data_IF_407351496686
#
_entry.id   IF_407351496686
#
_cell.length_a   1.000
_cell.length_b   1.000
_cell.length_c   1.000
_cell.angle_alpha   90.00
_cell.angle_beta   90.00
_cell.angle_gamma   90.00
#
_symmetry.space_group_name_H-M   'P 1'
#
loop_
_entity.id
_entity.type
_entity.pdbx_description
1 polymer ?
#
# COMPACT_ATOMS: atom_id res chain seq x y z
N UNK A 1 15.89 -1.15 -25.40
CA UNK A 1 14.72 -0.11 -24.32
C UNK A 1 14.37 -1.03 -23.25
N UNK A 2 15.16 -0.53 -22.05
CA UNK A 2 14.69 -1.58 -20.64
C UNK A 2 12.96 -0.83 -20.95
N UNK A 3 12.52 -2.31 -20.59
CA UNK A 3 10.98 -2.22 -20.02
C UNK A 3 10.70 -2.36 -18.53
N UNK A 4 9.34 -1.18 -18.14
CA UNK A 4 9.23 -1.88 -16.29
C UNK A 4 8.71 -3.01 -16.02
N UNK A 5 8.85 -3.30 -14.68
CA UNK A 5 8.49 -4.81 -14.29
C UNK A 5 7.17 -5.33 -14.60
N UNK A 6 7.11 -5.90 -15.11
CA UNK A 6 5.69 -6.56 -15.29
C UNK A 6 5.28 -5.95 -16.75
N UNK A 7 5.74 -5.07 -17.81
CA UNK A 7 5.63 -4.93 -18.71
C UNK A 7 4.90 -3.57 -18.99
N UNK A 8 4.72 -2.96 -17.92
CA UNK A 8 3.56 -1.57 -17.64
C UNK A 8 4.12 -0.57 -16.77
N UNK A 9 4.47 0.84 -17.14
CA UNK A 9 5.00 1.82 -16.24
C UNK A 9 3.86 2.31 -15.86
N UNK A 10 3.20 2.33 -14.23
CA UNK A 10 2.47 3.26 -13.88
C UNK A 10 2.86 4.82 -13.54
N UNK A 11 2.13 5.14 -13.59
CA UNK A 11 1.92 6.80 -13.52
C UNK A 11 0.81 7.20 -13.03
N UNK A 12 1.01 7.59 -11.79
CA UNK A 12 -0.45 8.12 -10.98
C UNK A 12 -0.38 9.52 -10.44
N UNK A 13 0.55 10.43 -10.52
CA UNK A 13 0.19 11.68 -10.12
C UNK A 13 -0.69 12.91 -10.65
N UNK A 14 -0.95 13.41 -9.42
CA UNK A 14 -2.36 13.56 -9.70
C UNK A 14 -2.20 15.55 -9.11
N UNK A 15 -3.37 16.81 -9.71
CA UNK A 15 -3.34 17.61 -9.19
C UNK A 15 -5.05 17.89 -8.97
N UNK A 16 -5.18 16.86 -8.23
CA UNK A 16 -7.01 17.09 -7.30
C UNK A 16 -6.49 16.95 -6.24
N UNK A 17 -8.46 18.49 -6.06
CA UNK A 17 -7.56 18.71 -4.76
C UNK A 17 -8.63 17.60 -3.82
N UNK A 18 -7.85 17.13 -2.60
CA UNK A 18 -8.43 16.21 -1.66
C UNK A 18 -9.22 16.97 -0.62
N UNK A 19 -9.83 18.09 -0.40
CA UNK A 19 -9.89 18.73 0.59
C UNK A 19 -11.75 18.25 0.85
N UNK A 20 -11.72 17.53 2.20
CA UNK A 20 -12.80 16.97 2.57
C UNK A 20 -13.23 15.30 2.74
N UNK A 21 -11.87 14.99 2.44
CA UNK A 21 -12.03 13.03 2.23
C UNK A 21 -12.10 12.46 3.72
N UNK A 22 -11.86 11.47 4.09
CA UNK A 22 -11.52 10.66 5.49
C UNK A 22 -9.92 10.44 5.45
N UNK A 23 -9.35 11.21 5.93
CA UNK A 23 -8.11 10.74 6.15
C UNK A 23 -6.90 9.87 7.04
N UNK A 24 -6.03 9.05 6.68
CA UNK A 24 -5.42 8.52 7.62
C UNK A 24 -3.82 8.73 7.69
N UNK A 25 -3.51 8.91 8.79
CA UNK A 25 -1.65 9.07 9.33
C UNK A 25 -1.05 7.55 8.67
N UNK A 26 0.10 8.07 7.52
CA UNK A 26 1.02 7.15 7.98
C UNK A 26 2.43 7.41 8.26
N UNK A 27 3.17 6.18 8.46
CA UNK A 27 4.68 6.34 8.35
C UNK A 27 5.01 7.04 7.17
N UNK A 28 6.93 7.69 7.66
CA UNK A 28 7.48 7.91 6.31
C UNK A 28 7.90 6.97 5.30
N UNK A 29 7.94 5.18 6.34
CA UNK A 29 8.12 4.35 5.42
C UNK A 29 7.42 4.05 4.83
N UNK A 30 5.83 4.42 5.06
CA UNK A 30 4.82 3.94 4.17
C UNK A 30 4.52 5.15 2.99
N UNK A 31 4.61 6.56 3.41
CA UNK A 31 4.67 7.73 2.74
C UNK A 31 6.23 7.06 1.20
N UNK A 32 7.03 6.88 1.76
CA UNK A 32 7.86 6.57 0.06
C UNK A 32 6.78 5.24 -0.55
N UNK A 33 6.67 4.45 0.03
CA UNK A 33 5.95 3.29 -0.91
C UNK A 33 4.56 4.01 -1.55
N UNK A 34 4.24 5.01 -1.07
CA UNK A 34 2.72 5.52 -2.07
C UNK A 34 3.79 6.37 -3.02
N UNK A 35 4.81 7.07 -3.18
CA UNK A 35 5.55 7.95 -3.77
C UNK A 35 6.19 6.74 -5.12
N UNK A 36 6.77 5.68 -4.69
CA UNK A 36 7.32 4.37 -5.27
C UNK A 36 6.06 3.61 -6.36
N UNK A 37 5.08 3.83 -5.97
CA UNK A 37 3.79 3.58 -6.50
C UNK A 37 3.09 4.13 -7.36
N UNK A 38 2.94 5.45 -6.87
CA UNK A 38 2.56 6.99 -7.80
C UNK A 38 3.34 6.86 -9.19
N UNK A 39 4.46 7.44 -8.92
CA UNK A 39 5.70 7.45 -9.92
C UNK A 39 6.16 6.16 -10.76
N UNK A 40 5.72 4.81 -10.36
CA UNK A 40 5.28 3.73 -11.57
C UNK A 40 6.98 3.26 -10.73
N UNK A 41 7.91 3.22 -9.64
CA UNK A 41 8.89 2.53 -9.31
C UNK A 41 8.72 1.21 -8.97
N UNK A 42 7.28 1.20 -8.75
CA UNK A 42 6.93 -0.40 -8.23
C UNK A 42 6.14 -0.59 -9.13
N UNK A 43 6.22 -0.61 -10.57
CA UNK A 43 5.19 -1.09 -11.47
C UNK A 43 5.62 -2.57 -11.24
N UNK A 44 4.31 -3.71 -11.69
CA UNK A 44 3.09 -2.85 -12.30
C UNK A 44 2.45 -2.75 -11.29
N UNK A 45 2.40 -2.55 -9.96
CA UNK A 45 1.68 -1.85 -8.98
C UNK A 45 0.81 -0.58 -9.00
N UNK A 46 -0.43 -0.69 -9.30
CA UNK A 46 -1.10 0.73 -8.98
C UNK A 46 -1.86 1.58 -7.78
N UNK A 47 -1.48 0.14 -6.53
CA UNK A 47 -1.87 0.43 -5.19
C UNK A 47 -1.69 -0.38 -4.56
N UNK A 48 -1.80 -0.40 -2.88
CA UNK A 48 -1.14 -1.18 -1.88
C UNK A 48 -2.27 -2.83 -2.46
N UNK A 49 -1.91 -3.92 -2.68
CA UNK A 49 -2.00 -5.22 -2.99
C UNK A 49 -3.65 -5.38 -1.92
N UNK A 50 -4.52 -6.05 -3.19
CA UNK A 50 -6.18 -6.66 -2.54
C UNK A 50 -5.49 -8.13 -1.95
N UNK A 51 -6.69 -8.84 -1.18
CA UNK A 51 -6.17 -10.11 -0.76
C UNK A 51 -6.02 -11.07 -1.35
N UNK A 52 -6.56 -11.12 -2.81
CA UNK A 52 -5.64 -12.23 -3.88
C UNK A 52 -4.68 -11.79 -4.17
N UNK A 53 -4.24 -10.85 -4.42
CA UNK A 53 -2.28 -10.64 -4.51
C UNK A 53 -1.51 -11.00 -3.81
N UNK A 54 -1.69 -10.35 -2.06
CA UNK A 54 -1.47 -10.69 -1.15
C UNK A 54 -1.15 -12.07 -0.57
N UNK A 55 -2.65 -12.91 -0.88
CA UNK A 55 -2.18 -14.43 -0.28
C UNK A 55 -1.14 -14.85 -1.53
N UNK A 56 -0.82 -14.84 -2.72
CA UNK A 56 -0.48 -14.85 -3.95
C UNK A 56 1.42 -14.76 -3.59
N UNK A 57 1.36 -13.33 -3.37
CA UNK A 57 2.56 -13.14 -2.86
C UNK A 57 2.79 -13.74 -1.75
N UNK A 58 2.29 -13.98 -0.58
CA UNK A 58 2.64 -14.84 0.72
C UNK A 58 3.10 -16.38 0.83
N UNK A 59 2.63 -16.38 -0.95
CA UNK A 59 2.91 -18.19 -0.81
C UNK A 59 3.87 -18.46 -1.95
N UNK A 60 3.70 -17.48 -2.97
CA UNK A 60 3.97 -17.83 -4.36
C UNK A 60 5.29 -16.82 -4.23
N UNK A 61 5.80 -15.76 -3.86
CA UNK A 61 6.41 -14.44 -4.11
C UNK A 61 6.24 -14.06 -5.31
N UNK A 62 4.66 -13.70 -6.15
CA UNK A 62 4.29 -13.65 -7.17
C UNK A 62 3.01 -12.79 -6.75
N UNK A 63 2.35 -12.19 -8.00
CA UNK A 63 0.96 -11.91 -7.68
C UNK A 63 0.34 -12.38 -8.36
N UNK A 64 -1.02 -11.94 -8.35
CA UNK A 64 -2.26 -13.46 -8.94
C UNK A 64 -1.67 -13.36 -10.54
N UNK A 65 -1.02 -12.69 -10.97
CA UNK A 65 -0.76 -12.53 -12.81
C UNK A 65 0.85 -12.87 -13.11
N UNK A 66 0.64 -13.65 -12.01
CA UNK A 66 2.16 -14.28 -12.31
C UNK A 66 3.54 -13.64 -12.08
N UNK A 67 3.29 -12.24 -11.89
CA UNK A 67 4.93 -11.46 -11.85
C UNK A 67 5.51 -11.26 -11.05
N UNK A 68 6.75 -11.59 -10.68
CA UNK A 68 7.74 -11.54 -9.37
C UNK A 68 7.45 -10.71 -8.50
N UNK A 69 6.98 -10.78 -7.32
CA UNK A 69 6.69 -9.86 -5.94
C UNK A 69 7.10 -10.31 -4.65
N UNK A 70 7.74 -10.32 -4.26
CA UNK A 70 8.39 -11.13 -2.86
C UNK A 70 8.26 -10.21 -1.32
N UNK A 71 7.89 -9.54 -1.28
CA UNK A 71 7.64 -8.49 -0.27
C UNK A 71 6.20 -8.13 -0.39
N UNK A 72 5.22 -8.25 0.36
CA UNK A 72 4.22 -7.33 0.32
C UNK A 72 4.09 -5.79 0.66
N UNK A 73 3.62 -4.98 -0.26
CA UNK A 73 3.20 -3.51 -0.47
C UNK A 73 1.77 -3.19 0.29
N UNK A 74 1.39 -3.55 1.37
CA UNK A 74 0.46 -2.90 1.79
C UNK A 74 0.19 -1.94 2.74
N UNK A 75 -1.63 -1.29 3.06
CA UNK A 75 -1.60 -0.04 3.99
C UNK A 75 -2.06 -0.94 5.07
N UNK A 76 -1.94 -1.30 6.21
CA UNK A 76 -2.10 -1.79 7.65
C UNK A 76 -3.10 -0.77 8.54
N UNK A 77 -4.18 -1.25 8.74
CA UNK A 77 -5.46 -0.16 9.98
C UNK A 77 -6.01 -1.16 10.63
N UNK A 78 -6.58 -0.67 11.84
CA UNK A 78 -7.29 -0.89 13.14
C UNK A 78 -8.76 -1.09 12.33
N UNK A 79 -9.47 -2.22 12.97
CA UNK A 79 -10.58 -2.48 12.18
C UNK A 79 -11.71 -1.22 12.01
N UNK A 80 -11.57 -0.15 13.34
CA UNK A 80 -12.51 1.12 12.63
C UNK A 80 -12.17 2.25 11.91
N UNK A 81 -10.85 2.39 12.02
CA UNK A 81 -9.99 2.88 10.60
C UNK A 81 -10.54 2.20 9.32
N UNK A 82 -10.01 0.89 8.91
CA UNK A 82 -10.85 -0.52 7.80
C UNK A 82 -12.25 0.01 7.46
N UNK A 83 -13.37 0.05 8.94
CA UNK A 83 -14.50 0.15 8.04
C UNK A 83 -15.20 1.92 7.58
N UNK A 84 -14.18 2.68 8.39
CA UNK A 84 -14.50 4.34 7.79
C UNK A 84 -13.90 4.38 6.36
N UNK A 85 -12.82 3.50 6.68
CA UNK A 85 -11.56 3.81 4.89
C UNK A 85 -12.94 3.35 3.79
N UNK A 86 -13.71 2.16 4.16
CA UNK A 86 -14.65 1.12 3.32
C UNK A 86 -15.74 2.27 2.91
N UNK A 87 -16.24 2.40 4.05
CA UNK A 87 -17.61 3.56 3.89
C UNK A 87 -17.44 4.90 3.11
N UNK A 88 -15.71 5.31 3.28
CA UNK A 88 -15.35 6.35 2.90
C UNK A 88 -15.39 6.56 1.14
N UNK A 89 -14.67 5.15 0.60
CA UNK A 89 -14.28 4.81 -0.67
C UNK A 89 -13.04 5.56 -1.06
N UNK A 90 -13.27 6.79 -1.10
CA UNK A 90 -12.12 7.79 -1.56
C UNK A 90 -11.30 8.69 -0.26
N UNK A 91 -9.60 7.81 0.36
CA UNK A 91 -9.14 8.49 1.12
C UNK A 91 -8.34 8.89 1.13
N UNK A 92 -7.47 10.46 1.65
CA UNK A 92 -6.61 10.79 1.77
C UNK A 92 -5.56 10.50 3.13
N UNK A 93 -4.26 9.87 1.89
CA UNK A 93 -2.93 9.35 3.17
C UNK A 93 -2.29 10.70 3.18
N UNK A 94 -2.10 11.12 4.86
CA UNK A 94 -1.40 12.22 5.27
C UNK A 94 -0.01 11.60 5.83
N UNK A 95 1.05 12.15 5.38
CA UNK A 95 2.51 12.12 6.25
C UNK A 95 2.35 12.66 7.55
N UNK A 96 3.26 12.04 8.12
CA UNK A 96 3.71 11.95 9.86
C UNK A 96 3.86 14.11 10.25
N UNK A 97 3.62 14.91 8.85
CA UNK A 97 4.00 16.19 9.25
C UNK A 97 2.38 16.74 8.79
N UNK A 98 1.43 15.98 8.72
CA UNK A 98 0.20 16.28 8.15
C UNK A 98 -0.22 16.46 6.83
N UNK A 99 0.70 17.00 6.14
CA UNK A 99 0.55 16.90 4.26
C UNK A 99 -0.10 16.20 3.63
N UNK A 100 -1.06 16.29 3.13
CA UNK A 100 -1.71 15.06 2.56
C UNK A 100 -0.77 14.64 0.68
N UNK A 101 -0.85 13.75 0.87
CA UNK A 101 0.22 12.96 -0.39
C UNK A 101 -0.26 12.41 -1.23
N UNK A 102 -1.32 11.62 -0.77
CA UNK A 102 -2.17 10.65 -2.09
C UNK A 102 -3.79 10.47 -2.02
N UNK A 103 -4.44 10.05 -2.31
CA UNK A 103 -5.82 9.74 -2.28
C UNK A 103 -5.90 8.10 -2.85
N UNK A 104 -6.14 7.27 -1.95
CA UNK A 104 -6.36 5.80 -1.97
C UNK A 104 -8.20 5.56 -2.52
N UNK A 105 -8.32 4.72 -3.75
CA UNK A 105 -9.48 4.66 -3.94
C UNK A 105 -9.93 3.25 -3.60
N UNK A 106 -10.85 2.86 -2.32
CA UNK A 106 -10.78 1.54 -1.24
C UNK A 106 -11.84 0.71 -2.17
N UNK A 107 -11.22 -0.56 -2.44
CA UNK A 107 -12.17 -1.21 -2.90
C UNK A 107 -12.91 -2.33 -1.58
N UNK A 108 -11.65 -2.41 -0.76
CA UNK A 108 -11.94 -3.77 0.75
C UNK A 108 -10.95 -3.42 1.38
N UNK A 109 -11.48 -4.21 2.55
CA UNK A 109 -10.67 -3.85 3.78
C UNK A 109 -10.71 -5.32 4.17
N UNK A 110 -9.75 -6.28 4.41
CA UNK A 110 -9.39 -7.91 4.56
C UNK A 110 -8.39 -7.57 6.03
N UNK A 111 -9.12 -8.76 6.66
CA UNK A 111 -8.27 -9.41 8.05
C UNK A 111 -7.07 -10.35 7.29
N UNK A 112 -5.73 -10.36 7.71
CA UNK A 112 -4.76 -11.63 7.38
C UNK A 112 -4.07 -12.19 8.40
N UNK A 113 -3.42 -13.49 8.11
CA UNK A 113 -2.67 -14.16 9.04
C UNK A 113 -0.92 -13.44 9.26
N UNK A 114 -0.71 -12.89 10.19
CA UNK A 114 0.45 -12.37 10.42
C UNK A 114 1.48 -13.48 10.47
N UNK A 115 1.04 -14.91 11.39
CA UNK A 115 2.03 -15.78 11.39
C UNK A 115 2.34 -16.72 10.17
N UNK A 116 1.13 -16.96 8.99
CA UNK A 116 0.96 -17.22 8.14
C UNK A 116 2.35 -15.85 7.02
N UNK A 117 2.07 -14.88 7.03
CA UNK A 117 2.86 -13.85 6.64
C UNK A 117 3.78 -14.12 6.44
N UNK A 118 4.50 -13.99 7.46
CA UNK A 118 5.85 -13.70 8.42
C UNK A 118 6.52 -14.83 7.85
N UNK A 119 6.41 -16.68 7.66
CA UNK A 119 6.79 -17.59 7.37
C UNK A 119 6.76 -17.93 5.96
N UNK A 120 5.63 -17.24 5.45
CA UNK A 120 5.52 -17.33 3.23
C UNK A 120 6.94 -16.28 3.59
N UNK A 121 6.94 -15.04 3.89
CA UNK A 121 7.80 -13.81 3.38
C UNK A 121 9.36 -14.15 3.96
N UNK A 122 9.61 -14.65 4.96
CA UNK A 122 10.61 -14.48 5.38
C UNK A 122 11.42 -16.05 5.67
N UNK A 123 10.56 -16.83 5.78
CA UNK A 123 10.79 -18.51 6.40
C UNK A 123 11.24 -18.65 7.59
N UNK A 124 10.89 -18.00 8.52
CA UNK A 124 11.14 -17.44 9.95
C UNK A 124 10.36 -17.05 10.41
N UNK A 125 9.88 -17.17 11.98
CA UNK A 125 9.25 -16.39 12.65
C UNK A 125 9.73 -16.11 13.79
N UNK A 126 11.18 -15.54 13.77
CA UNK A 126 12.44 -15.15 14.43
C UNK A 126 12.34 -13.91 15.05
N UNK A 127 11.68 -13.58 16.17
CA UNK A 127 11.26 -11.58 16.08
C UNK A 127 12.58 -11.11 16.17
N UNK A 128 13.81 -11.29 16.11
CA UNK A 128 15.40 -10.89 15.94
C UNK A 128 15.06 -10.41 14.44
N UNK A 129 14.73 -11.12 13.69
CA UNK A 129 14.51 -10.41 11.99
C UNK A 129 13.66 -9.41 12.03
N UNK A 130 14.12 -8.04 11.53
CA UNK A 130 13.60 -6.84 11.37
C UNK A 130 12.28 -6.97 10.44
N UNK A 131 12.20 -7.80 9.35
CA UNK A 131 10.51 -8.30 8.60
C UNK A 131 9.65 -8.46 9.72
N UNK A 132 10.23 -9.74 10.28
CA UNK A 132 9.35 -10.36 11.29
C UNK A 132 9.02 -9.09 12.64
N UNK A 133 9.41 -9.20 12.99
CA UNK A 133 9.15 -7.61 14.36
C UNK A 133 8.05 -6.56 13.88
N UNK A 134 8.76 -6.66 12.51
CA UNK A 134 7.79 -5.28 11.65
C UNK A 134 6.43 -5.81 11.34
N UNK A 135 6.28 -6.79 10.72
CA UNK A 135 4.69 -7.92 10.56
C UNK A 135 4.39 -7.98 11.92
N UNK A 136 5.02 -8.28 12.79
CA UNK A 136 3.80 -8.49 14.09
C UNK A 136 3.54 -7.35 14.99
N UNK A 137 3.85 -5.76 14.73
CA UNK A 137 3.92 -4.52 14.81
C UNK A 137 2.71 -4.00 13.90
N UNK A 138 2.27 -4.34 12.84
CA UNK A 138 1.24 -4.03 12.19
C UNK A 138 0.10 -4.14 12.77
N UNK A 139 -1.50 -3.48 12.24
CA UNK A 139 -2.12 -3.77 12.44
C UNK A 139 -2.76 -4.91 11.90
N UNK A 140 -4.24 -5.28 12.17
CA UNK A 140 -5.09 -6.61 12.28
C UNK A 140 -6.06 -6.68 10.30
N UNK A 141 -5.97 -5.32 10.12
CA UNK A 141 -6.58 -5.36 8.77
C UNK A 141 -5.72 -4.36 7.96
N UNK A 142 -5.75 -5.11 6.43
CA UNK A 142 -4.84 -4.57 5.34
C UNK A 142 -6.41 -3.45 4.48
N UNK A 143 -5.66 -2.86 3.67
CA UNK A 143 -6.52 -1.80 2.55
C UNK A 143 -5.97 -2.20 1.92
N UNK A 144 -7.17 -2.93 0.74
CA UNK A 144 -7.49 -2.98 -0.32
C UNK A 144 -7.57 -1.60 -1.50
N UNK A 145 -6.81 -1.54 -2.65
CA UNK A 145 -6.63 0.07 -3.14
C UNK A 145 -7.13 -0.58 -4.69
N UNK A 146 -7.80 0.25 -5.66
CA UNK A 146 -7.91 -0.17 -7.19
C UNK A 146 -6.84 0.37 -7.76
N UNK A 147 -6.52 1.69 -7.09
CA UNK A 147 -5.01 2.68 -7.54
C UNK A 147 -5.11 3.87 -6.61
N UNK A 148 -3.75 4.21 -6.45
CA UNK A 148 -3.19 5.02 -5.68
C UNK A 148 -2.70 6.53 -6.47
N UNK A 149 -3.31 7.83 -6.16
CA UNK A 149 -2.89 9.29 -6.60
C UNK A 149 -1.95 10.10 -5.99
N UNK A 150 -1.01 10.15 -6.26
CA UNK A 150 -0.50 11.01 -5.85
C UNK A 150 -0.79 12.42 -5.78
N UNK A 151 -1.00 13.38 -4.71
CA UNK A 151 -1.43 14.57 -4.62
C UNK A 151 -0.23 15.65 -4.62
N UNK A 152 0.44 16.37 -5.54
CA UNK A 152 1.06 17.45 -5.69
C UNK A 152 0.77 18.46 -4.54
N UNK A 153 1.56 18.47 -3.43
CA UNK A 153 1.50 19.40 -2.54
C UNK A 153 1.25 21.23 -3.05
N UNK A 154 0.31 22.28 -2.76
CA UNK A 154 0.31 23.30 -3.55
C UNK A 154 1.51 24.03 -3.37
N UNK A 155 2.55 24.03 -2.40
CA UNK A 155 3.57 24.88 -2.49
C UNK A 155 4.55 24.35 -3.67
N UNK A 156 4.37 23.49 -4.75
CA UNK A 156 5.13 23.57 -6.37
C UNK A 156 3.86 23.55 -7.11
N UNK A 157 3.15 24.56 -7.41
CA UNK A 157 2.54 25.54 -7.66
C UNK A 157 3.39 27.21 -8.18
N UNK A 158 4.43 27.23 -8.63
CA UNK A 158 4.91 28.21 -8.86
C UNK A 158 4.27 28.96 -10.32
#
# INVERSE_FOLDING_TARGET
MITAHGGKLVNRVTKSDPTGLFSIDISADLANDVENIADGIFSPLEGFLNKQDFESVISKGRLSNDIAWTIPTVLDVDEDTGKKAKEAGDVLLKNPDGTGIAVLHVEDVYSYDKQATVNGVYGTNDESHPGVAKTNSMKDFLVAVSYTHLTLPTIYSV
#
